data_IF_670220736386
#
_entry.id   IF_670220736386
#
_cell.length_a   1.000
_cell.length_b   1.000
_cell.length_c   1.000
_cell.angle_alpha   90.00
_cell.angle_beta   90.00
_cell.angle_gamma   90.00
#
_symmetry.space_group_name_H-M   'P 1'
#
loop_
_entity.id
_entity.type
_entity.pdbx_description
1 polymer ?
#
# COMPACT_ATOMS: atom_id res chain seq x y z
N UNK A 1 8.28 9.87 18.21
CA UNK A 1 6.90 8.99 17.14
C UNK A 1 7.36 8.00 16.68
N UNK A 2 6.86 6.54 17.34
CA UNK A 2 7.33 5.21 16.93
C UNK A 2 6.50 4.85 16.33
N UNK A 3 6.88 4.97 14.54
CA UNK A 3 6.46 4.24 13.46
C UNK A 3 5.53 3.08 13.58
N UNK A 4 5.07 2.26 14.57
CA UNK A 4 4.29 1.17 14.85
C UNK A 4 2.97 1.42 13.87
N UNK A 5 2.22 0.48 13.57
CA UNK A 5 1.11 0.64 12.79
C UNK A 5 0.23 0.66 14.75
N UNK A 6 -0.53 1.49 14.18
CA UNK A 6 -1.20 1.52 15.68
C UNK A 6 -2.01 -0.06 16.23
N UNK A 7 -2.31 -0.99 15.14
CA UNK A 7 -3.52 -2.12 14.77
C UNK A 7 -1.55 -3.42 14.23
N UNK A 8 -0.96 -4.32 14.98
CA UNK A 8 -0.36 -5.39 14.68
C UNK A 8 -1.24 -6.32 13.04
N UNK A 9 -2.29 -6.39 13.66
CA UNK A 9 -3.01 -6.47 12.20
C UNK A 9 -2.83 -5.81 10.69
N UNK A 10 -3.05 -4.33 11.50
CA UNK A 10 -3.34 -3.44 9.63
C UNK A 10 -1.36 -3.90 8.87
N UNK A 11 -0.22 -3.92 9.90
CA UNK A 11 0.78 -4.28 9.23
C UNK A 11 0.82 -5.34 8.33
N UNK A 12 0.10 -6.92 8.53
CA UNK A 12 -0.15 -7.70 7.96
C UNK A 12 -1.07 -7.19 6.32
N UNK A 13 -1.96 -6.69 6.85
CA UNK A 13 -3.14 -6.14 5.88
C UNK A 13 -2.24 -5.34 4.68
N UNK A 14 -1.69 -4.22 5.21
CA UNK A 14 -0.90 -3.33 4.19
C UNK A 14 -0.02 -3.84 3.97
N UNK A 15 1.19 -4.89 4.08
CA UNK A 15 1.50 -5.61 3.34
C UNK A 15 1.21 -6.42 1.81
N UNK A 16 0.16 -7.12 2.45
CA UNK A 16 -0.87 -7.70 1.25
C UNK A 16 -1.48 -6.58 0.12
N UNK A 17 -1.46 -5.20 0.55
CA UNK A 17 -2.04 -4.62 -0.23
C UNK A 17 -1.11 -3.89 -1.14
N UNK A 18 0.32 -3.72 -0.11
CA UNK A 18 1.38 -3.51 -1.38
C UNK A 18 1.67 -4.47 -2.36
N UNK A 19 1.44 -6.01 -1.85
CA UNK A 19 1.81 -7.09 -2.92
C UNK A 19 1.01 -7.17 -4.31
N UNK A 20 -0.29 -6.66 -3.83
CA UNK A 20 -1.34 -6.77 -4.91
C UNK A 20 -1.22 -5.56 -5.73
N UNK A 21 -1.16 -4.24 -5.30
CA UNK A 21 -1.14 -3.05 -6.31
C UNK A 21 0.45 -3.61 -6.98
N UNK A 22 1.88 -3.98 -6.10
CA UNK A 22 2.90 -4.36 -6.85
C UNK A 22 2.34 -4.99 -8.07
N UNK A 23 1.67 -5.96 -8.04
CA UNK A 23 1.23 -7.22 -9.06
C UNK A 23 0.66 -6.06 -10.12
N UNK A 24 -0.41 -5.72 -9.97
CA UNK A 24 -1.34 -5.01 -10.83
C UNK A 24 -0.32 -3.91 -11.40
N UNK A 25 0.69 -3.06 -10.75
CA UNK A 25 1.31 -1.87 -11.69
C UNK A 25 2.85 -2.72 -12.18
N UNK A 26 2.93 -4.26 -12.53
CA UNK A 26 3.42 -4.83 -13.22
C UNK A 26 4.73 -5.22 -12.52
N UNK A 27 5.48 -4.64 -11.14
CA UNK A 27 6.78 -4.45 -10.39
C UNK A 27 6.65 -5.30 -9.48
N UNK A 28 5.66 -6.26 -9.56
CA UNK A 28 6.05 -7.13 -8.23
C UNK A 28 6.98 -8.24 -8.30
N UNK A 29 7.69 -8.86 -9.07
CA UNK A 29 8.82 -9.13 -9.39
C UNK A 29 10.33 -8.62 -8.89
N UNK A 30 10.26 -6.98 -9.05
CA UNK A 30 11.26 -5.67 -8.08
C UNK A 30 10.24 -5.43 -6.63
N UNK A 31 9.61 -5.90 -5.89
CA UNK A 31 9.77 -5.70 -4.93
C UNK A 31 9.80 -7.05 -4.19
N UNK A 32 9.83 -8.33 -4.74
CA UNK A 32 9.73 -9.38 -4.22
C UNK A 32 11.33 -10.25 -4.18
N UNK A 33 11.91 -9.91 -5.06
CA UNK A 33 13.23 -10.35 -5.52
C UNK A 33 14.52 -9.61 -5.73
N UNK A 34 15.31 -9.40 -4.41
CA UNK A 34 16.59 -8.85 -4.43
C UNK A 34 17.00 -7.04 -4.97
N UNK A 35 16.90 -6.62 -3.77
CA UNK A 35 17.05 -5.25 -4.28
C UNK A 35 18.92 -4.62 -4.65
N UNK A 36 19.26 -5.92 -4.77
CA UNK A 36 20.52 -5.31 -4.97
C UNK A 36 21.05 -4.97 -6.79
N UNK A 37 19.83 -5.24 -7.58
CA UNK A 37 20.14 -4.61 -8.84
C UNK A 37 19.12 -3.97 -9.34
N UNK A 38 18.34 -3.03 -8.19
CA UNK A 38 17.31 -2.04 -8.16
C UNK A 38 18.30 -1.06 -8.60
N UNK A 39 18.82 0.06 -9.15
CA UNK A 39 19.12 1.33 -9.27
C UNK A 39 18.68 1.91 -8.45
N UNK A 40 18.89 3.04 -7.40
CA UNK A 40 17.94 3.81 -6.10
C UNK A 40 17.35 4.17 -7.15
N UNK A 41 16.56 5.17 -8.50
CA UNK A 41 16.14 5.93 -8.88
C UNK A 41 14.95 4.83 -9.08
N UNK A 42 14.99 3.47 -9.93
CA UNK A 42 14.05 2.72 -9.90
C UNK A 42 13.24 2.45 -8.59
N UNK A 43 13.65 1.90 -7.30
CA UNK A 43 13.36 2.16 -6.25
C UNK A 43 12.24 3.18 -5.60
N UNK A 44 13.02 4.24 -5.97
CA UNK A 44 12.04 5.49 -5.52
C UNK A 44 10.97 5.27 -6.70
N UNK A 45 11.06 5.20 -7.85
CA UNK A 45 10.16 5.21 -8.60
C UNK A 45 8.78 4.32 -8.20
N UNK A 46 9.06 2.59 -7.99
CA UNK A 46 8.39 2.15 -7.79
C UNK A 46 7.46 2.05 -6.30
N UNK A 47 8.39 2.74 -5.40
CA UNK A 47 7.70 2.64 -3.85
C UNK A 47 6.78 4.33 -4.03
N UNK A 48 6.97 5.17 -4.57
CA UNK A 48 6.66 6.26 -5.23
C UNK A 48 4.57 5.51 -5.63
N UNK A 49 5.05 5.02 -6.63
CA UNK A 49 4.05 4.55 -7.19
C UNK A 49 2.86 3.35 -6.97
N UNK A 50 3.91 2.71 -6.05
CA UNK A 50 2.57 1.49 -5.06
C UNK A 50 2.03 2.33 -3.62
N UNK A 51 3.17 3.01 -2.97
CA UNK A 51 2.29 3.73 -1.79
C UNK A 51 1.31 4.74 -2.49
N UNK A 52 1.72 5.36 -3.45
CA UNK A 52 0.46 6.42 -3.42
C UNK A 52 -1.10 5.55 -4.00
N UNK A 53 -0.44 4.45 -4.63
CA UNK A 53 -1.99 4.04 -4.86
C UNK A 53 -2.41 3.40 -3.25
N UNK A 54 -1.51 2.55 -2.72
CA UNK A 54 -2.17 2.20 -1.40
C UNK A 54 -3.05 3.27 -0.65
N UNK A 55 -2.30 4.78 -0.89
CA UNK A 55 -2.76 5.87 0.14
C UNK A 55 -4.24 5.76 -0.52
N UNK A 56 -4.61 6.32 -1.86
CA UNK A 56 -5.53 6.12 -2.49
C UNK A 56 -6.90 5.14 -2.52
N UNK A 57 -6.26 3.88 -2.21
CA UNK A 57 -7.39 3.10 -1.64
C UNK A 57 -7.72 3.03 -0.55
N UNK A 58 -6.82 3.15 0.65
CA UNK A 58 -7.23 3.45 1.66
C UNK A 58 -8.20 4.55 2.23
N UNK A 59 -7.82 5.58 1.51
CA UNK A 59 -9.00 7.22 1.44
C UNK A 59 -10.44 6.47 1.02
N UNK A 60 -10.45 6.09 -0.22
CA UNK A 60 -11.45 5.07 -0.90
C UNK A 60 -12.31 4.37 0.21
N UNK A 61 -12.00 3.58 0.54
CA UNK A 61 -12.28 2.59 1.65
C UNK A 61 -12.58 3.24 3.32
N UNK A 62 -12.07 4.51 3.65
CA UNK A 62 -12.22 5.25 4.41
C UNK A 62 -13.57 5.95 4.18
N UNK A 63 -13.59 7.03 3.04
CA UNK A 63 -14.95 7.34 2.36
C UNK A 63 -16.22 6.32 2.33
N UNK A 64 -16.08 5.01 1.78
CA UNK A 64 -17.11 4.00 1.76
C UNK A 64 -17.35 3.64 2.93
N UNK A 65 -16.29 3.82 4.69
CA UNK A 65 -17.34 3.21 5.64
C UNK A 65 -17.84 4.45 6.28
N UNK A 66 -17.84 5.89 5.13
CA UNK A 66 -18.13 6.68 6.17
C UNK A 66 -19.59 7.13 6.10
N UNK A 67 -19.78 7.03 4.02
CA UNK A 67 -21.29 6.63 3.84
C UNK A 67 -21.98 5.68 4.20
N UNK A 68 -21.31 4.66 4.53
CA UNK A 68 -21.98 3.46 4.87
C UNK A 68 -22.66 3.68 6.76
N UNK A 69 -21.79 4.44 7.34
CA UNK A 69 -21.99 4.88 8.43
C UNK A 69 -23.36 5.77 8.30
N UNK A 70 -23.44 6.60 7.47
CA UNK A 70 -24.55 7.79 7.47
C UNK A 70 -25.61 6.83 7.04
N UNK A 71 -25.61 6.02 5.96
CA UNK A 71 -26.51 5.11 5.54
C UNK A 71 -28.05 4.34 6.52
N UNK A 72 -26.88 4.14 7.69
CA UNK A 72 -27.33 3.33 9.03
C UNK A 72 -28.08 3.57 9.90
N UNK A 73 -28.26 5.21 9.98
CA UNK A 73 -28.75 6.30 10.57
C UNK A 73 -30.31 6.60 9.62
#
# INVERSE_FOLDING_TARGET
MSKQAINPNAVKALNQMKYEIANELGIGNNITNDKSDLSSGKNVFYGGYVGGAMTKKLVEMGEQMLIDKNKKD
#
